data_IF_580024603187
#
_entry.id   IF_580024603187
#
_cell.length_a   1.000
_cell.length_b   1.000
_cell.length_c   1.000
_cell.angle_alpha   90.00
_cell.angle_beta   90.00
_cell.angle_gamma   90.00
#
_symmetry.space_group_name_H-M   'P 1'
#
loop_
_entity.id
_entity.type
_entity.pdbx_description
1 polymer ?
#
# COMPACT_ATOMS: atom_id res chain seq x y z
N UNK A 1 43.19 -11.10 25.96
CA UNK A 1 41.71 -10.53 26.19
C UNK A 1 40.86 -11.96 26.70
N UNK A 2 40.35 -11.40 27.99
CA UNK A 2 39.19 -12.40 28.16
C UNK A 2 37.95 -13.13 27.27
N UNK A 3 38.17 -13.86 27.67
CA UNK A 3 36.92 -15.12 26.34
C UNK A 3 35.61 -14.74 27.18
N UNK A 4 35.01 -13.68 25.89
CA UNK A 4 33.62 -13.90 25.92
C UNK A 4 33.06 -15.11 25.59
N UNK A 5 32.23 -15.71 26.63
CA UNK A 5 31.82 -17.15 27.22
C UNK A 5 30.08 -17.57 26.80
N UNK A 6 29.60 -16.21 26.24
CA UNK A 6 28.19 -16.14 25.37
C UNK A 6 28.28 -16.13 24.03
N UNK A 7 28.03 -17.14 23.58
CA UNK A 7 28.10 -17.81 21.68
C UNK A 7 26.41 -16.98 21.47
N UNK A 8 26.02 -15.93 21.71
CA UNK A 8 24.53 -15.36 20.91
C UNK A 8 24.99 -14.13 19.45
N UNK A 9 23.96 -14.66 18.44
CA UNK A 9 24.34 -14.00 17.17
C UNK A 9 22.66 -13.24 17.01
N UNK A 10 22.20 -12.37 17.12
CA UNK A 10 21.21 -11.68 17.59
C UNK A 10 20.80 -11.36 16.18
N UNK A 11 19.37 -11.61 15.31
CA UNK A 11 19.00 -10.93 14.23
C UNK A 11 18.94 -9.49 14.20
N UNK A 12 19.62 -8.52 13.50
CA UNK A 12 19.34 -7.53 13.39
C UNK A 12 18.48 -7.11 11.78
N UNK A 13 17.88 -5.50 11.77
CA UNK A 13 17.83 -5.39 10.63
C UNK A 13 18.42 -3.95 10.44
N UNK A 14 18.67 -4.09 9.33
CA UNK A 14 19.30 -2.64 8.88
C UNK A 14 17.87 -1.44 8.67
N UNK A 15 17.68 -0.09 9.36
CA UNK A 15 17.11 0.66 9.06
C UNK A 15 16.97 1.26 7.74
N UNK A 16 15.73 1.75 7.06
CA UNK A 16 15.31 2.51 5.96
C UNK A 16 16.76 1.98 4.85
N UNK A 17 16.37 1.16 4.47
CA UNK A 17 17.74 0.25 3.40
C UNK A 17 17.60 0.72 1.99
N UNK A 18 16.20 1.94 1.66
CA UNK A 18 15.91 2.09 0.38
C UNK A 18 15.98 3.52 0.33
N UNK A 19 16.96 4.30 1.37
CA UNK A 19 16.76 5.80 1.90
C UNK A 19 18.07 5.95 2.29
N UNK A 20 18.77 7.05 2.43
CA UNK A 20 19.88 7.85 3.15
C UNK A 20 19.44 8.30 4.54
N UNK A 21 19.95 7.75 5.18
CA UNK A 21 19.74 8.64 6.58
C UNK A 21 20.72 9.91 6.96
N UNK A 22 20.06 10.64 7.25
CA UNK A 22 20.94 12.08 7.40
C UNK A 22 21.27 11.48 9.52
N UNK A 23 22.22 12.28 10.02
CA UNK A 23 22.25 12.65 11.13
C UNK A 23 21.80 13.86 11.61
N UNK A 24 20.98 14.35 12.00
CA UNK A 24 20.60 15.20 12.71
C UNK A 24 20.71 15.80 14.13
N UNK A 25 21.13 14.99 14.92
CA UNK A 25 21.81 15.67 16.57
C UNK A 25 21.96 14.46 17.54
N UNK A 26 22.43 14.49 18.58
CA UNK A 26 22.79 13.88 19.13
C UNK A 26 22.04 14.37 20.61
N UNK A 27 21.36 14.01 21.69
CA UNK A 27 21.76 14.95 22.75
C UNK A 27 22.35 14.83 24.14
N UNK A 28 22.85 13.16 24.51
CA UNK A 28 23.71 12.60 25.02
C UNK A 28 24.50 11.50 24.25
N UNK A 29 25.15 10.67 25.00
CA UNK A 29 26.26 9.78 24.69
C UNK A 29 25.66 8.40 23.73
N UNK A 30 24.04 8.28 24.06
CA UNK A 30 24.32 7.03 23.73
C UNK A 30 22.59 7.20 22.97
N UNK A 31 22.06 8.54 22.83
CA UNK A 31 20.70 9.30 21.57
C UNK A 31 21.30 9.95 20.50
N UNK A 32 21.24 9.71 19.84
CA UNK A 32 21.53 9.88 18.24
C UNK A 32 19.86 10.16 17.66
N UNK A 33 19.75 11.12 17.16
CA UNK A 33 18.78 11.27 15.79
C UNK A 33 19.54 11.75 14.61
N UNK A 34 18.05 10.74 14.01
CA UNK A 34 18.70 10.36 12.97
C UNK A 34 17.45 10.64 11.70
N UNK A 35 17.18 10.75 10.46
CA UNK A 35 15.87 11.07 9.48
C UNK A 35 15.96 9.54 9.74
N UNK A 36 14.34 8.90 9.24
CA UNK A 36 13.30 8.06 8.91
C UNK A 36 12.43 7.95 8.35
N UNK A 37 12.68 7.19 7.32
CA UNK A 37 11.09 7.33 5.80
C UNK A 37 10.28 6.12 6.91
N UNK A 38 9.18 7.21 7.06
CA UNK A 38 7.90 6.28 6.78
C UNK A 38 7.43 5.96 5.83
N UNK A 39 6.65 4.48 6.07
CA UNK A 39 5.68 4.00 5.15
C UNK A 39 4.56 4.12 5.82
N UNK A 40 3.49 4.73 5.20
CA UNK A 40 2.19 5.27 6.00
C UNK A 40 1.52 3.81 5.73
N UNK A 41 0.32 3.43 6.91
CA UNK A 41 0.22 2.12 6.73
C UNK A 41 -1.17 2.09 6.26
N UNK A 42 -1.82 1.02 6.02
CA UNK A 42 -2.79 0.88 5.49
C UNK A 42 -3.21 1.50 3.94
N UNK A 43 -2.72 2.26 3.45
CA UNK A 43 -2.79 3.06 2.19
C UNK A 43 -1.93 2.66 0.93
N UNK A 44 -2.54 2.36 0.09
CA UNK A 44 -1.46 2.63 -1.36
C UNK A 44 -2.01 3.87 -2.13
N UNK A 45 -0.80 5.21 -2.69
CA UNK A 45 -1.01 5.58 -3.41
C UNK A 45 -0.76 5.34 -5.00
N UNK A 46 -1.24 6.17 -6.21
CA UNK A 46 -0.47 5.87 -6.94
C UNK A 46 1.11 5.81 -7.04
N UNK A 47 1.83 5.13 -7.93
CA UNK A 47 3.49 5.68 -7.63
C UNK A 47 4.02 6.25 -8.69
N UNK A 48 5.33 7.23 -8.34
CA UNK A 48 5.71 8.13 -9.10
C UNK A 48 7.07 7.40 -9.86
N UNK A 49 7.49 6.22 -8.75
CA UNK A 49 8.54 5.19 -9.27
C UNK A 49 8.22 3.94 -9.06
N UNK A 50 8.63 3.08 -10.05
CA UNK A 50 8.33 1.39 -9.66
C UNK A 50 8.97 0.44 -10.96
N UNK A 51 9.54 -0.30 -10.63
CA UNK A 51 10.17 -1.10 -9.85
C UNK A 51 11.57 0.37 -9.36
N UNK A 52 11.82 0.17 -8.08
CA UNK A 52 13.16 1.00 -7.94
C UNK A 52 12.45 2.55 -7.90
N UNK A 53 13.76 3.38 -8.66
CA UNK A 53 13.85 4.43 -9.21
C UNK A 53 13.05 4.36 -10.76
N UNK A 54 12.58 3.33 -11.12
CA UNK A 54 12.11 3.24 -12.44
C UNK A 54 11.07 4.28 -12.88
N UNK A 55 10.84 5.26 -13.41
CA UNK A 55 9.40 5.77 -14.14
C UNK A 55 8.38 5.00 -14.36
N UNK A 56 7.10 4.81 -14.16
CA UNK A 56 6.15 4.45 -14.18
C UNK A 56 5.25 4.19 -15.93
N UNK A 57 5.84 5.11 -16.51
CA UNK A 57 5.77 5.61 -18.00
C UNK A 57 6.47 4.74 -18.87
N UNK A 58 7.67 4.28 -18.41
CA UNK A 58 8.38 3.24 -18.99
C UNK A 58 8.09 2.08 -19.20
N UNK A 59 6.92 1.53 -18.62
CA UNK A 59 6.14 0.52 -18.55
C UNK A 59 4.92 0.80 -19.66
N UNK A 60 4.82 1.42 -19.96
CA UNK A 60 3.53 1.16 -21.10
C UNK A 60 3.08 0.81 -22.03
N UNK A 61 4.54 0.43 -23.08
CA UNK A 61 4.39 -0.25 -24.01
C UNK A 61 4.53 -1.94 -23.56
N UNK A 62 5.20 -2.29 -22.76
CA UNK A 62 4.98 -3.69 -21.55
C UNK A 62 3.60 -3.94 -21.19
N UNK A 63 3.21 -2.62 -20.71
CA UNK A 63 1.51 -2.90 -20.36
C UNK A 63 0.49 -3.12 -21.37
N UNK A 64 1.05 -2.59 -22.65
CA UNK A 64 0.13 -2.49 -24.03
C UNK A 64 -0.13 -3.95 -24.32
N UNK A 65 1.36 -4.43 -24.78
CA UNK A 65 1.76 -5.74 -25.18
C UNK A 65 1.19 -7.06 -24.13
N UNK A 66 1.63 -6.48 -22.59
CA UNK A 66 0.18 -7.27 -22.02
C UNK A 66 -1.10 -7.51 -21.83
N UNK A 67 -1.79 -6.47 -22.45
CA UNK A 67 -2.92 -6.47 -23.03
C UNK A 67 -3.65 -7.15 -23.88
N UNK A 68 -2.76 -7.05 -25.50
CA UNK A 68 -2.86 -8.29 -26.39
C UNK A 68 -2.35 -9.21 -25.93
N UNK A 69 -1.86 -9.76 -25.22
CA UNK A 69 -1.26 -11.12 -24.68
C UNK A 69 -2.76 -11.64 -23.75
N UNK A 70 -2.93 -10.93 -22.98
CA UNK A 70 -4.33 -10.93 -22.31
C UNK A 70 -5.95 -11.10 -23.75
N UNK A 71 -6.02 -10.42 -24.16
CA UNK A 71 -6.80 -10.41 -25.20
C UNK A 71 -6.59 -12.10 -26.42
N UNK A 72 -5.14 -12.33 -26.43
CA UNK A 72 -5.13 -13.99 -26.93
C UNK A 72 -5.44 -14.83 -25.95
N UNK A 73 -5.35 -14.75 -25.14
CA UNK A 73 -5.41 -15.94 -23.81
C UNK A 73 -4.22 -16.77 -23.79
N UNK A 74 -2.96 -15.90 -24.12
CA UNK A 74 -2.17 -16.22 -23.19
C UNK A 74 -1.09 -15.51 -22.30
N UNK A 75 -1.86 -14.54 -21.47
CA UNK A 75 -1.35 -14.31 -20.13
C UNK A 75 -1.77 -15.38 -19.03
N UNK A 76 -1.02 -15.86 -18.13
CA UNK A 76 -1.79 -17.25 -17.26
C UNK A 76 -2.65 -16.71 -16.01
N UNK A 77 -3.81 -16.34 -16.38
CA UNK A 77 -4.77 -15.32 -15.55
C UNK A 77 -5.75 -15.71 -15.95
N UNK A 78 -6.89 -16.32 -15.25
CA UNK A 78 -8.50 -16.22 -15.06
C UNK A 78 -9.39 -15.59 -15.99
N UNK A 79 -10.16 -15.63 -16.99
CA UNK A 79 -11.04 -14.92 -17.83
C UNK A 79 -11.97 -13.87 -17.22
N UNK A 80 -12.45 -13.57 -16.02
CA UNK A 80 -12.43 -12.98 -14.95
C UNK A 80 -11.67 -11.74 -14.87
N UNK A 81 -10.51 -12.09 -14.74
CA UNK A 81 -9.24 -10.89 -14.53
C UNK A 81 -8.86 -10.54 -15.28
N UNK A 82 -8.86 -11.45 -16.76
CA UNK A 82 -8.49 -10.97 -17.73
C UNK A 82 -9.66 -9.62 -18.26
N UNK A 83 -10.81 -9.63 -18.35
CA UNK A 83 -11.88 -8.68 -18.41
C UNK A 83 -11.73 -7.51 -17.57
N UNK A 84 -10.96 -7.75 -16.55
CA UNK A 84 -10.67 -6.79 -15.40
C UNK A 84 -9.78 -5.80 -15.82
N UNK A 85 -8.38 -6.17 -16.26
CA UNK A 85 -7.31 -5.76 -16.70
C UNK A 85 -7.33 -5.21 -17.83
N UNK A 86 -8.10 -6.06 -19.11
CA UNK A 86 -7.95 -5.53 -20.29
C UNK A 86 -7.94 -3.89 -20.39
N UNK A 87 -9.24 -3.53 -20.51
CA UNK A 87 -9.58 -2.27 -20.59
C UNK A 87 -8.67 -0.99 -20.17
N UNK A 88 -8.09 -1.79 -19.01
CA UNK A 88 -7.52 -0.37 -18.45
C UNK A 88 -6.01 -0.16 -19.09
N UNK A 89 -4.98 -1.76 -19.24
CA UNK A 89 -3.77 -2.10 -19.95
C UNK A 89 -4.37 -1.82 -21.47
N UNK A 90 -5.24 -1.62 -22.29
CA UNK A 90 -5.54 -1.77 -23.77
C UNK A 90 -5.52 0.11 -24.22
N UNK A 91 -5.03 0.49 -23.19
CA UNK A 91 -5.12 2.47 -23.44
C UNK A 91 -3.79 2.43 -23.97
N UNK A 92 -2.66 1.66 -23.23
CA UNK A 92 -1.41 2.14 -24.05
C UNK A 92 -0.91 3.01 -23.12
N UNK A 93 -0.97 3.46 -22.25
CA UNK A 93 -0.75 4.94 -20.98
C UNK A 93 -1.54 4.38 -19.80
N UNK A 94 -0.98 3.14 -19.60
CA UNK A 94 -1.85 2.54 -17.62
C UNK A 94 -0.58 3.03 -16.96
N UNK A 95 1.00 3.09 -17.14
CA UNK A 95 2.31 3.59 -16.79
C UNK A 95 2.15 5.12 -16.84
N UNK A 96 1.55 5.78 -17.67
CA UNK A 96 1.57 7.17 -17.61
C UNK A 96 0.72 7.58 -16.47
N UNK A 97 -0.67 6.85 -16.56
CA UNK A 97 -1.99 7.23 -16.13
C UNK A 97 -1.41 7.44 -14.51
N UNK A 98 -0.58 6.17 -14.14
CA UNK A 98 -0.12 6.12 -12.69
C UNK A 98 1.13 6.98 -12.36
N UNK A 99 1.62 7.70 -13.02
CA UNK A 99 2.81 8.63 -13.03
C UNK A 99 2.32 9.99 -12.74
N UNK A 100 1.53 9.73 -13.38
CA UNK A 100 0.51 11.45 -13.35
C UNK A 100 -0.27 11.99 -12.18
N UNK A 101 -1.18 10.58 -11.93
CA UNK A 101 -1.67 10.36 -10.60
C UNK A 101 -1.12 10.23 -9.11
N UNK A 102 0.30 9.75 -9.43
CA UNK A 102 1.14 10.11 -8.28
C UNK A 102 1.57 11.39 -8.04
N UNK A 103 1.98 12.20 -8.65
CA UNK A 103 2.32 13.75 -8.46
C UNK A 103 1.14 14.13 -7.96
N UNK A 104 -0.15 13.92 -8.59
CA UNK A 104 -1.33 14.54 -8.30
C UNK A 104 -0.95 14.24 -6.71
N UNK A 105 -1.74 12.81 -5.75
CA UNK A 105 -1.37 12.37 -4.71
C UNK A 105 -0.36 12.95 -4.11
N UNK A 106 1.09 13.50 -4.72
CA UNK A 106 2.18 13.36 -3.68
C UNK A 106 1.67 14.99 -3.44
N UNK A 107 1.46 15.99 -4.55
CA UNK A 107 0.72 17.02 -4.62
C UNK A 107 -0.41 17.39 -3.19
N UNK A 108 -1.33 16.95 -3.81
CA UNK A 108 -2.20 17.02 -2.21
C UNK A 108 -1.77 16.44 -1.04
N UNK A 109 -1.01 15.33 -0.62
CA UNK A 109 -0.51 15.02 0.40
C UNK A 109 0.50 16.40 1.04
N UNK A 110 1.10 16.95 0.42
CA UNK A 110 2.01 17.87 0.30
C UNK A 110 1.26 18.97 1.04
N UNK A 111 0.01 19.60 0.36
CA UNK A 111 -1.20 20.56 0.43
C UNK A 111 -1.56 20.22 1.93
N UNK A 112 -1.72 19.16 1.73
CA UNK A 112 -2.75 18.95 3.65
C UNK A 112 -1.87 18.68 4.77
N UNK A 113 -0.27 18.12 4.36
CA UNK A 113 0.47 18.40 5.73
C UNK A 113 0.56 20.10 6.23
N UNK A 114 0.55 20.91 5.17
CA UNK A 114 0.52 22.35 5.21
C UNK A 114 -0.17 23.06 5.95
N UNK A 115 -1.37 22.39 5.77
CA UNK A 115 -2.73 22.54 5.48
C UNK A 115 -2.86 22.60 7.35
N UNK A 116 -2.91 21.02 7.44
CA UNK A 116 -3.24 20.68 8.94
C UNK A 116 -2.08 20.42 9.89
N UNK A 117 -1.04 20.86 9.40
CA UNK A 117 0.34 20.95 10.38
C UNK A 117 0.69 22.34 10.89
N UNK A 118 -0.07 23.68 9.84
CA UNK A 118 -0.02 25.08 10.05
C UNK A 118 -1.04 25.32 11.90
N UNK A 119 -0.88 25.64 12.51
CA UNK A 119 -1.26 26.53 13.71
C UNK A 119 -2.39 27.28 13.56
N UNK A 120 -3.29 28.25 14.04
CA UNK A 120 -3.44 29.39 13.70
C UNK A 120 -2.81 30.27 13.67
N UNK A 121 -1.97 30.43 14.72
CA UNK A 121 -0.72 31.76 14.54
C UNK A 121 0.17 31.55 13.95
N UNK A 122 0.70 30.70 12.87
CA UNK A 122 1.38 29.87 11.70
C UNK A 122 2.61 29.01 12.52
N UNK A 123 2.54 28.86 13.29
CA UNK A 123 3.74 27.73 13.95
C UNK A 123 3.26 26.52 13.41
N UNK A 124 3.89 25.67 13.33
CA UNK A 124 3.96 24.22 12.83
C UNK A 124 3.59 23.23 13.70
N UNK A 125 3.39 21.82 13.80
CA UNK A 125 2.42 21.00 14.85
C UNK A 125 3.48 20.14 14.80
N UNK A 126 4.26 19.78 15.55
CA UNK A 126 5.05 18.52 15.27
C UNK A 126 3.89 17.06 15.00
N UNK A 127 4.73 15.92 14.22
CA UNK A 127 3.68 14.97 14.52
C UNK A 127 3.35 14.06 15.63
N UNK A 128 2.41 13.33 14.99
CA UNK A 128 1.87 12.25 16.09
C UNK A 128 2.65 11.10 15.01
N UNK A 129 3.29 10.07 15.44
CA UNK A 129 3.42 8.79 15.13
C UNK A 129 3.35 7.45 16.08
N UNK A 130 1.96 7.02 15.21
CA UNK A 130 1.69 5.38 15.82
C UNK A 130 2.25 4.10 15.13
N UNK A 131 3.11 3.32 15.20
CA UNK A 131 3.86 2.23 15.12
C UNK A 131 2.78 1.25 15.16
N UNK A 132 2.59 0.49 13.76
CA UNK A 132 2.13 -0.90 13.68
C UNK A 132 2.64 -2.19 14.81
N UNK A 133 2.02 -2.83 15.10
CA UNK A 133 2.65 -4.16 16.00
C UNK A 133 3.96 -4.91 15.29
N UNK A 134 3.79 -5.00 14.10
CA UNK A 134 5.29 -4.92 13.48
C UNK A 134 5.99 -3.12 12.83
N UNK A 135 7.05 -2.90 13.66
CA UNK A 135 6.83 -1.58 12.85
C UNK A 135 8.50 -1.64 12.38
N UNK A 136 8.55 -2.38 11.98
CA UNK A 136 9.30 -2.36 10.67
C UNK A 136 9.06 -3.01 9.27
N UNK A 137 8.99 -2.71 8.29
CA UNK A 137 8.88 -3.73 6.86
C UNK A 137 10.16 -4.49 7.01
N UNK A 138 10.41 -4.81 5.85
CA UNK A 138 11.44 -6.03 5.42
C UNK A 138 12.58 -4.91 5.04
N UNK A 139 12.43 -3.37 4.91
CA UNK A 139 13.55 -2.63 3.79
C UNK A 139 13.86 -1.45 5.06
N UNK A 140 13.24 -1.69 6.40
CA UNK A 140 13.25 -1.06 7.78
C UNK A 140 12.88 -0.01 7.88
N UNK A 141 11.59 -0.06 6.85
CA UNK A 141 10.94 1.84 6.78
C UNK A 141 10.16 2.00 8.17
N UNK A 142 9.94 3.09 8.64
CA UNK A 142 8.80 2.80 9.89
C UNK A 142 7.49 2.43 9.31
N UNK A 143 6.95 1.73 9.62
CA UNK A 143 5.21 1.50 9.03
C UNK A 143 4.40 2.16 10.38
N UNK A 144 3.29 3.07 10.46
CA UNK A 144 2.88 4.42 11.17
C UNK A 144 1.75 4.67 10.60
N UNK A 145 0.67 5.11 11.25
CA UNK A 145 -0.46 6.25 10.95
C UNK A 145 0.54 7.66 11.92
N UNK A 146 0.22 8.65 10.51
CA UNK A 146 0.35 9.88 11.29
C UNK A 146 -0.48 11.18 11.16
N UNK A 147 -0.47 11.49 12.35
CA UNK A 147 -1.15 12.84 12.31
C UNK A 147 -0.63 14.08 13.18
N UNK A 148 -1.22 15.27 12.70
CA UNK A 148 -1.18 16.11 13.66
C UNK A 148 -0.84 16.00 15.30
N UNK A 149 0.42 16.18 15.61
CA UNK A 149 0.11 16.41 17.42
C UNK A 149 -1.00 17.15 17.76
N UNK A 150 -1.60 17.00 18.82
CA UNK A 150 -2.37 17.78 19.39
C UNK A 150 -2.29 17.51 21.00
N UNK A 151 -2.48 18.27 22.35
CA UNK A 151 -2.18 18.26 23.42
C UNK A 151 -3.61 17.63 23.62
N UNK A 152 -3.72 17.42 25.02
CA UNK A 152 -4.88 17.00 25.93
C UNK A 152 -6.22 17.96 25.89
N UNK A 153 -6.02 19.39 25.65
CA UNK A 153 -7.54 20.11 25.91
C UNK A 153 -7.77 20.04 24.65
N UNK A 154 -6.90 20.35 23.12
CA UNK A 154 -7.34 20.25 21.84
C UNK A 154 -8.21 18.66 21.83
N UNK A 155 -7.21 17.60 22.42
CA UNK A 155 -7.98 16.29 22.09
C UNK A 155 -9.56 15.73 22.44
N UNK A 156 -10.01 16.66 23.72
CA UNK A 156 -11.01 16.84 24.53
C UNK A 156 -12.16 17.46 23.55
N UNK A 157 -11.83 18.43 22.37
CA UNK A 157 -12.79 19.20 22.08
C UNK A 157 -12.76 18.75 20.38
N UNK A 158 -11.67 18.07 20.05
CA UNK A 158 -11.76 18.10 18.19
C UNK A 158 -12.54 16.55 17.99
N UNK A 159 -13.32 16.67 17.36
CA UNK A 159 -13.85 15.53 16.29
C UNK A 159 -13.06 14.29 15.99
N UNK A 160 -13.43 13.23 15.68
CA UNK A 160 -12.56 12.02 14.88
C UNK A 160 -11.90 12.63 13.87
N UNK A 161 -12.71 13.63 13.23
CA UNK A 161 -12.17 13.69 11.80
C UNK A 161 -10.82 15.04 11.96
N UNK A 162 -11.54 16.18 13.02
CA UNK A 162 -10.45 16.98 12.78
C UNK A 162 -8.95 16.41 13.83
N UNK A 163 -9.09 15.22 14.11
CA UNK A 163 -8.11 14.61 14.35
C UNK A 163 -7.14 13.42 13.22
N UNK A 164 -8.16 13.09 12.76
CA UNK A 164 -8.14 12.47 11.52
C UNK A 164 -5.99 11.83 11.07
N UNK A 165 -5.84 10.95 10.72
CA UNK A 165 -4.44 10.67 10.47
C UNK A 165 -4.69 10.87 8.94
N UNK A 166 -3.31 11.39 8.48
CA UNK A 166 -3.08 11.53 7.12
C UNK A 166 -3.41 10.40 6.61
N UNK A 167 -3.37 9.43 6.98
CA UNK A 167 -3.84 8.17 6.17
C UNK A 167 -5.00 7.81 5.56
N UNK A 168 -6.06 7.98 6.73
CA UNK A 168 -7.09 8.17 6.62
C UNK A 168 -8.35 9.45 5.75
N UNK A 169 -7.06 10.58 5.66
CA UNK A 169 -7.17 12.05 4.82
C UNK A 169 -7.02 11.50 3.57
N UNK A 170 -6.19 10.95 3.12
CA UNK A 170 -5.79 10.47 1.83
C UNK A 170 -6.61 9.64 0.91
N UNK A 171 -7.00 8.64 2.02
CA UNK A 171 -8.03 7.86 1.37
C UNK A 171 -9.76 8.40 1.35
N UNK A 172 -9.73 9.52 2.33
CA UNK A 172 -10.76 10.34 2.22
C UNK A 172 -11.05 10.97 0.93
N UNK A 173 -9.65 11.78 0.68
CA UNK A 173 -9.73 12.69 -0.80
C UNK A 173 -9.67 11.89 -1.76
N UNK A 174 -9.84 10.39 -2.06
CA UNK A 174 -9.11 9.40 -3.24
C UNK A 174 -8.28 9.36 -3.88
N UNK A 175 -7.01 9.82 -3.24
CA UNK A 175 -5.54 9.90 -3.85
C UNK A 175 -5.02 8.80 -3.31
N UNK A 176 -5.77 8.11 -2.04
CA UNK A 176 -4.93 6.80 -1.86
C UNK A 176 -6.33 5.39 -2.28
N UNK A 177 -6.02 4.30 -2.42
CA UNK A 177 -6.96 3.00 -1.85
C UNK A 177 -6.59 2.14 -0.68
N UNK A 178 -7.30 1.56 -0.19
CA UNK A 178 -7.33 0.84 0.72
C UNK A 178 -6.07 -0.03 0.51
N UNK A 179 -5.06 -0.43 1.66
CA UNK A 179 -4.91 -1.63 1.66
C UNK A 179 -4.12 -2.18 3.07
N UNK A 180 -4.74 -2.34 3.43
CA UNK A 180 -5.15 -2.73 5.11
C UNK A 180 -4.50 -4.56 5.25
N UNK A 181 -3.42 -4.65 5.70
CA UNK A 181 -2.82 -6.14 5.71
C UNK A 181 -2.07 -6.81 7.27
N UNK A 182 -2.85 -7.53 7.16
CA UNK A 182 -2.80 -8.23 8.47
C UNK A 182 -1.36 -8.79 9.20
N UNK A 183 -1.28 -8.86 9.75
CA UNK A 183 -1.76 -8.57 11.30
C UNK A 183 -1.91 -7.18 11.67
N UNK A 184 -1.11 -6.29 10.86
CA UNK A 184 -1.53 -4.52 10.45
C UNK A 184 -2.62 -4.11 10.38
N UNK A 185 -3.60 -4.35 11.20
CA UNK A 185 -5.16 -4.18 10.77
C UNK A 185 -5.57 -2.62 11.88
N UNK A 186 -6.36 -1.68 11.30
CA UNK A 186 -6.59 -0.77 12.53
C UNK A 186 -7.41 -1.20 13.64
N UNK A 187 -7.57 -0.57 14.61
CA UNK A 187 -8.43 -0.93 15.37
C UNK A 187 -10.20 -0.80 15.22
N UNK A 188 -11.14 -1.63 15.57
CA UNK A 188 -12.38 -1.68 14.84
C UNK A 188 -13.28 -0.36 14.53
N UNK A 189 -13.42 0.50 15.75
CA UNK A 189 -13.76 1.88 15.61
C UNK A 189 -12.93 2.96 14.30
N UNK A 190 -11.63 2.51 14.08
CA UNK A 190 -11.09 3.26 12.80
C UNK A 190 -11.25 2.94 12.24
N UNK A 191 -11.33 1.33 11.59
CA UNK A 191 -11.25 0.58 10.80
C UNK A 191 -12.74 0.50 9.88
N UNK A 192 -14.19 1.26 10.88
CA UNK A 192 -15.50 1.35 10.15
C UNK A 192 -14.94 2.56 9.34
N UNK A 193 -14.27 3.55 9.79
CA UNK A 193 -14.48 4.65 9.68
C UNK A 193 -13.47 4.73 8.42
N UNK A 194 -12.52 4.34 7.98
CA UNK A 194 -11.37 4.23 7.07
C UNK A 194 -12.34 2.97 6.19
N UNK A 195 -13.35 2.06 6.23
CA UNK A 195 -14.19 1.67 5.04
C UNK A 195 -14.98 2.66 4.56
N UNK A 196 -15.69 3.53 5.89
CA UNK A 196 -16.80 4.21 5.07
C UNK A 196 -16.45 5.31 4.16
N UNK A 197 -14.80 6.07 4.49
CA UNK A 197 -14.06 6.87 3.94
C UNK A 197 -13.71 6.39 2.67
N UNK A 198 -13.45 5.40 2.40
CA UNK A 198 -12.94 4.59 1.38
C UNK A 198 -14.19 4.52 0.26
N UNK A 199 -15.54 3.80 0.60
CA UNK A 199 -16.47 3.37 0.30
C UNK A 199 -16.84 5.14 -0.44
N UNK A 200 -17.07 5.94 0.66
CA UNK A 200 -17.46 7.69 -0.21
C UNK A 200 -16.89 7.86 -0.86
N UNK A 201 -15.38 8.16 -1.02
CA UNK A 201 -14.34 8.21 -1.94
C UNK A 201 -14.38 7.37 -3.67
N UNK A 202 -14.38 6.40 -3.11
CA UNK A 202 -14.74 5.48 -4.59
C UNK A 202 -16.20 5.83 -5.63
N UNK A 203 -17.46 5.52 -4.23
CA UNK A 203 -18.60 5.74 -5.06
C UNK A 203 -18.94 7.32 -5.80
N UNK A 204 -18.03 8.08 -5.20
CA UNK A 204 -18.26 9.83 -5.60
C UNK A 204 -17.43 10.02 -6.66
N UNK A 205 -16.09 8.64 -7.12
CA UNK A 205 -15.10 9.55 -7.95
C UNK A 205 -14.21 10.31 -7.85
N UNK A 206 -14.05 10.20 -6.40
CA UNK A 206 -13.10 11.66 -5.94
C UNK A 206 -11.31 10.95 -6.26
N UNK A 207 -10.72 11.89 -6.32
CA UNK A 207 -9.33 11.93 -6.79
C UNK A 207 -9.07 10.90 -8.12
N UNK A 208 -7.98 9.75 -7.80
CA UNK A 208 -7.88 8.86 -8.64
C UNK A 208 -8.74 7.95 -9.14
N UNK A 209 -9.61 7.82 -8.28
CA UNK A 209 -11.26 7.33 -8.77
C UNK A 209 -12.07 8.15 -9.69
N UNK A 210 -11.40 8.86 -9.90
CA UNK A 210 -12.32 9.84 -11.05
C UNK A 210 -11.98 9.21 -12.40
N UNK A 211 -11.15 8.31 -12.95
CA UNK A 211 -10.60 7.84 -14.02
C UNK A 211 -10.81 6.49 -14.26
N UNK A 212 -11.76 5.89 -14.93
CA UNK A 212 -11.88 4.41 -15.09
C UNK A 212 -11.34 3.81 -15.73
N UNK A 213 -9.63 4.11 -15.72
CA UNK A 213 -8.99 3.26 -16.13
C UNK A 213 -7.57 3.14 -15.41
N UNK A 214 -7.83 3.75 -14.25
CA UNK A 214 -6.99 3.59 -13.26
C UNK A 214 -6.67 2.13 -12.65
N UNK A 215 -5.64 2.14 -12.46
CA UNK A 215 -4.96 1.12 -11.88
C UNK A 215 -4.60 1.67 -10.24
N UNK A 216 -5.00 0.81 -9.41
CA UNK A 216 -4.39 1.24 -8.14
C UNK A 216 -2.84 0.77 -7.88
N UNK A 217 -2.09 1.53 -7.04
CA UNK A 217 -0.72 1.34 -7.09
C UNK A 217 -0.75 -0.34 -6.91
N UNK A 218 -1.53 -1.37 -5.86
CA UNK A 218 -1.16 -2.30 -6.12
C UNK A 218 -1.27 -3.50 -7.22
N UNK A 219 -2.55 -2.96 -7.86
CA UNK A 219 -2.68 -3.51 -9.39
C UNK A 219 -1.95 -3.31 -10.34
N UNK A 220 -1.29 -1.54 -10.58
CA UNK A 220 -0.44 -1.76 -11.13
C UNK A 220 0.78 -2.07 -11.05
N UNK A 221 1.52 -2.48 -9.63
CA UNK A 221 2.75 -3.55 -9.54
C UNK A 221 2.44 -5.12 -10.20
N UNK A 222 1.15 -5.75 -9.77
CA UNK A 222 0.78 -6.79 -10.32
C UNK A 222 0.87 -7.21 -11.35
N UNK A 223 0.48 -5.64 -12.45
CA UNK A 223 0.50 -5.41 -13.70
C UNK A 223 1.75 -5.92 -14.52
N UNK A 224 2.50 -5.07 -13.64
CA UNK A 224 4.23 -5.33 -14.25
C UNK A 224 4.61 -6.47 -13.92
N UNK A 225 4.48 -7.22 -12.98
CA UNK A 225 4.72 -8.62 -12.56
C UNK A 225 4.74 -9.63 -13.47
N UNK A 226 2.95 -9.29 -13.81
CA UNK A 226 2.33 -10.53 -14.46
C UNK A 226 3.01 -10.37 -16.27
N UNK A 227 3.25 -8.60 -16.53
CA UNK A 227 4.10 -8.76 -17.72
C UNK A 227 5.35 -10.18 -18.15
N UNK A 228 6.28 -9.35 -16.78
CA UNK A 228 7.21 -10.15 -16.99
C UNK A 228 7.22 -11.73 -17.13
N UNK A 229 6.23 -12.35 -16.02
CA UNK A 229 5.83 -13.76 -16.09
C UNK A 229 5.11 -14.63 -17.33
N UNK A 230 4.52 -13.10 -18.23
CA UNK A 230 3.60 -13.75 -19.50
C UNK A 230 4.71 -13.93 -20.22
N UNK A 231 5.77 -13.19 -20.69
CA UNK A 231 6.89 -12.76 -21.17
C UNK A 231 7.79 -14.05 -21.58
N UNK A 232 8.12 -14.26 -20.30
CA UNK A 232 9.01 -15.36 -19.86
C UNK A 232 8.28 -16.87 -20.93
N UNK A 233 6.39 -17.17 -20.37
CA UNK A 233 5.74 -18.10 -20.76
C UNK A 233 6.13 -18.32 -22.46
N UNK A 234 5.48 -16.71 -23.14
CA UNK A 234 5.39 -16.30 -24.66
C UNK A 234 7.12 -16.32 -25.20
N UNK A 235 8.02 -16.52 -24.75
CA UNK A 235 9.37 -16.75 -25.24
C UNK A 235 9.86 -18.47 -25.06
N UNK A 236 8.45 -19.04 -24.37
CA UNK A 236 8.90 -20.17 -24.33
C UNK A 236 9.46 -21.34 -23.58
N UNK A 237 9.77 -20.17 -22.48
CA UNK A 237 10.62 -20.50 -20.91
C UNK A 237 9.56 -21.66 -20.36
N UNK A 238 10.04 -22.87 -19.71
CA UNK A 238 8.72 -24.10 -18.91
C UNK A 238 9.07 -23.29 -17.17
N UNK A 239 8.30 -22.60 -16.90
CA UNK A 239 7.80 -21.97 -15.51
C UNK A 239 6.86 -22.95 -14.68
N UNK A 240 7.21 -22.89 -13.13
CA UNK A 240 6.91 -24.03 -12.54
C UNK A 240 5.92 -22.91 -11.36
N UNK A 241 4.71 -23.78 -11.32
CA UNK A 241 3.53 -23.43 -11.10
C UNK A 241 3.62 -22.34 -10.11
N UNK A 242 4.88 -22.17 -8.93
CA UNK A 242 5.09 -21.22 -8.54
C UNK A 242 5.26 -19.55 -9.13
N UNK A 243 6.20 -19.99 -9.65
CA UNK A 243 6.99 -18.98 -10.93
C UNK A 243 5.66 -18.21 -11.59
N UNK A 244 4.57 -19.11 -12.36
CA UNK A 244 3.56 -18.43 -12.88
C UNK A 244 2.55 -18.09 -12.38
N UNK A 245 2.62 -18.06 -10.98
CA UNK A 245 1.65 -17.38 -9.91
C UNK A 245 2.50 -16.44 -8.95
N UNK A 246 3.54 -16.27 -9.01
CA UNK A 246 4.77 -15.22 -8.55
C UNK A 246 4.61 -13.95 -8.89
N UNK A 247 3.66 -13.35 -9.87
CA UNK A 247 3.27 -11.85 -10.11
C UNK A 247 2.22 -11.50 -8.82
N UNK A 248 1.13 -12.22 -8.28
CA UNK A 248 0.46 -12.45 -6.80
C UNK A 248 0.53 -13.48 -5.88
N UNK A 249 0.38 -12.68 -4.39
CA UNK A 249 0.72 -13.08 -3.50
C UNK A 249 -0.44 -13.38 -2.24
N UNK A 250 -1.18 -11.97 -2.06
CA UNK A 250 -1.78 -11.57 -0.79
C UNK A 250 -3.10 -12.74 -1.01
N UNK A 251 -3.68 -12.89 -0.09
CA UNK A 251 -5.18 -13.31 -0.40
C UNK A 251 -5.82 -12.05 -0.13
N UNK A 252 -7.11 -12.24 -0.49
CA UNK A 252 -7.92 -10.88 -0.42
C UNK A 252 -9.32 -11.28 0.71
N UNK A 253 -9.35 -10.53 1.65
CA UNK A 253 -10.60 -10.91 2.64
C UNK A 253 -11.48 -9.44 2.52
N UNK A 254 -12.46 -10.21 2.36
CA UNK A 254 -14.43 -8.95 1.82
C UNK A 254 -14.69 -8.95 3.55
N UNK A 255 -14.23 -7.76 3.87
CA UNK A 255 -14.68 -7.17 5.48
C UNK A 255 -15.67 -7.76 5.78
N UNK A 256 -16.70 -7.52 5.24
CA UNK A 256 -18.38 -7.19 4.79
C UNK A 256 -18.81 -8.89 5.21
N UNK A 257 -18.27 -9.76 4.28
CA UNK A 257 -18.98 -11.07 4.52
C UNK A 257 -17.90 -12.18 5.20
N UNK A 258 -16.67 -12.05 5.16
CA UNK A 258 -15.55 -12.71 6.14
C UNK A 258 -15.01 -13.30 4.92
N UNK A 259 -15.19 -13.39 4.20
CA UNK A 259 -15.09 -14.47 2.55
C UNK A 259 -13.50 -14.52 2.50
N UNK A 260 -12.63 -15.40 2.30
CA UNK A 260 -11.28 -14.69 1.94
C UNK A 260 -11.06 -15.30 0.05
N UNK A 261 -10.90 -15.24 -0.38
CA UNK A 261 -9.80 -14.63 -2.18
C UNK A 261 -9.18 -15.36 -2.34
N UNK A 262 -8.41 -16.28 -3.15
CA UNK A 262 -7.48 -16.66 -3.68
C UNK A 262 -6.77 -15.02 -4.27
N UNK A 263 -5.28 -15.06 -4.29
CA UNK A 263 -4.83 -14.34 -4.77
C UNK A 263 -5.34 -13.40 -6.24
N UNK A 264 -5.39 -14.09 -7.14
CA UNK A 264 -6.03 -13.78 -8.24
C UNK A 264 -7.10 -13.19 -8.30
N UNK A 265 -8.34 -13.22 -7.27
CA UNK A 265 -9.69 -13.01 -7.13
C UNK A 265 -9.53 -11.69 -6.34
N UNK A 266 -8.93 -10.97 -5.94
CA UNK A 266 -9.06 -9.89 -5.33
C UNK A 266 -10.31 -8.41 -5.30
N UNK A 267 -10.06 -8.74 -7.27
CA UNK A 267 -11.02 -7.69 -7.55
C UNK A 267 -12.25 -7.75 -7.94
N UNK A 268 -12.94 -9.68 -7.23
CA UNK A 268 -14.34 -9.75 -6.55
C UNK A 268 -14.54 -9.28 -5.58
N UNK A 269 -14.09 -8.33 -4.94
CA UNK A 269 -14.52 -7.71 -3.48
C UNK A 269 -13.87 -6.24 -3.88
N UNK A 270 -15.10 -5.18 -3.41
CA UNK A 270 -14.79 -4.10 -3.92
C UNK A 270 -13.95 -3.15 -3.29
N UNK A 271 -12.98 -2.19 -3.81
CA UNK A 271 -11.50 -1.60 -3.18
C UNK A 271 -11.97 -1.16 -1.64
N UNK A 272 -12.85 -0.47 -1.36
CA UNK A 272 -13.27 -0.33 -0.02
C UNK A 272 -13.21 -1.42 1.21
N UNK A 273 -13.72 -2.68 0.50
CA UNK A 273 -14.24 -3.57 1.47
C UNK A 273 -12.66 -4.26 1.69
N UNK A 274 -11.20 -4.30 0.93
CA UNK A 274 -10.28 -4.90 1.08
C UNK A 274 -9.83 -5.10 1.93
N UNK A 275 -9.14 -6.39 2.32
CA UNK A 275 -7.96 -6.46 3.63
C UNK A 275 -7.43 -7.44 3.05
N UNK A 276 -6.03 -7.43 2.91
CA UNK A 276 -4.68 -8.07 2.36
C UNK A 276 -4.59 -8.79 3.95
N UNK A 277 -4.17 -10.51 3.34
CA UNK A 277 -3.37 -11.50 4.15
C UNK A 277 -1.57 -11.78 3.64
N UNK A 278 -1.00 -12.11 3.68
CA UNK A 278 0.14 -12.98 3.49
C UNK A 278 0.17 -14.10 3.21
N UNK A 279 0.46 -14.54 2.19
CA UNK A 279 0.13 -16.37 2.23
C UNK A 279 0.90 -17.06 3.88
N UNK A 280 1.85 -16.55 4.33
CA UNK A 280 2.64 -17.32 5.47
C UNK A 280 1.59 -17.00 6.69
N UNK A 281 0.89 -15.90 6.61
CA UNK A 281 -0.03 -15.62 7.90
C UNK A 281 -1.85 -16.10 7.29
N UNK A 282 -2.13 -16.47 6.63
CA UNK A 282 -3.08 -17.34 6.39
C UNK A 282 -3.99 -18.13 7.30
N UNK A 283 -3.05 -18.74 7.67
CA UNK A 283 -3.66 -19.85 8.74
C UNK A 283 -3.96 -19.20 10.28
N UNK A 284 -3.26 -18.16 10.49
CA UNK A 284 -3.49 -17.10 11.84
C UNK A 284 -4.64 -16.18 11.66
N UNK A 285 -4.53 -15.94 10.34
CA UNK A 285 -5.48 -14.85 10.11
C UNK A 285 -7.11 -15.73 10.11
N UNK A 286 -7.33 -17.03 9.35
CA UNK A 286 -8.33 -17.11 9.09
C UNK A 286 -8.76 -17.75 10.69
N UNK A 287 -8.15 -18.53 11.91
CA UNK A 287 -8.04 -18.38 12.94
C UNK A 287 -8.85 -17.33 13.97
N UNK A 288 -7.66 -16.24 13.88
CA UNK A 288 -8.81 -14.72 14.77
C UNK A 288 -9.47 -13.95 13.89
N UNK A 289 -9.71 -14.00 12.64
CA UNK A 289 -10.80 -13.26 12.08
C UNK A 289 -11.52 -14.00 11.81
N UNK A 290 -11.99 -15.72 12.08
CA UNK A 290 -13.08 -16.18 11.31
C UNK A 290 -13.63 -15.97 10.17
N UNK A 291 -12.32 -16.30 9.20
CA UNK A 291 -12.56 -16.09 8.07
C UNK A 291 -13.29 -17.63 7.54
N UNK A 292 -14.10 -16.92 6.53
CA UNK A 292 -15.11 -18.50 5.72
C UNK A 292 -14.02 -18.57 4.40
N UNK A 293 -14.33 -19.92 3.71
CA UNK A 293 -13.65 -19.84 2.49
C UNK A 293 -14.66 -19.10 1.42
N UNK A 294 -14.49 -18.13 0.25
CA UNK A 294 -15.19 -17.92 -0.45
C UNK A 294 -15.74 -18.98 -1.49
N UNK A 295 -17.12 -18.84 -1.71
CA UNK A 295 -17.96 -19.43 -2.60
C UNK A 295 -17.34 -19.38 -4.01
#
# INVERSE_FOLDING_TARGET
MSEVKIFWDPQGLAIDSLGTKEYLRATDGDTPYISLSIRMLSIDTPETHYPGSTRPSRHDADLARLADWIYQGRAPIEDDLAAYFHPRLATGRAGTLQEHQGKQAAAVFEEMLQRRLTRPNGSKRSLFVYAADQPFDRYGRLLAYIAPYYNREELETLSLWERASFNLLMVRSGWAATLIIYPSVPKHRDLVLFREAAKEAYMAGRGCWADPNLLTGYEFRMAVKLFKVTKRLVEGESLSSRERKSWVQRYCVDMTTRQIYYPEQYFKVAPYNRLFIWPDDVSDAVAHMNLLPAD
#
